data_IF_228235547175
#
_entry.id   IF_228235547175
#
_cell.length_a   1.000
_cell.length_b   1.000
_cell.length_c   1.000
_cell.angle_alpha   90.00
_cell.angle_beta   90.00
_cell.angle_gamma   90.00
#
_symmetry.space_group_name_H-M   'P 1'
#
loop_
_entity.id
_entity.type
_entity.pdbx_description
1 polymer ?
#
# COMPACT_ATOMS: atom_id res chain seq x y z
N UNK A 1 2.93 -26.07 -13.07
CA UNK A 1 4.13 -24.95 -12.31
C UNK A 1 3.39 -24.56 -11.38
N UNK A 2 4.12 -24.05 -10.54
CA UNK A 2 4.33 -23.34 -9.20
C UNK A 2 3.79 -21.73 -9.85
N UNK A 3 2.75 -21.24 -9.11
CA UNK A 3 2.76 -20.11 -9.37
C UNK A 3 3.93 -18.90 -8.67
N UNK A 4 3.86 -17.74 -9.41
CA UNK A 4 4.99 -17.19 -9.04
C UNK A 4 4.82 -15.35 -8.84
N UNK A 5 4.87 -14.92 -7.83
CA UNK A 5 4.11 -13.92 -7.38
C UNK A 5 5.52 -12.77 -7.37
N UNK A 6 5.09 -11.35 -7.34
CA UNK A 6 5.87 -10.10 -6.86
C UNK A 6 4.88 -9.79 -6.04
N UNK A 7 5.75 -9.43 -4.79
CA UNK A 7 4.59 -8.59 -3.37
C UNK A 7 5.51 -7.10 -3.47
N UNK A 8 5.48 -5.82 -3.97
CA UNK A 8 6.09 -5.13 -5.01
C UNK A 8 5.60 -4.30 -2.78
N UNK A 9 6.43 -3.56 -2.15
CA UNK A 9 6.31 -3.05 -1.26
C UNK A 9 5.84 -4.22 0.31
N UNK A 10 6.41 -5.66 -0.05
CA UNK A 10 7.01 -6.44 0.86
C UNK A 10 7.36 -6.56 2.33
N UNK A 11 8.54 -5.65 2.06
CA UNK A 11 9.26 -5.27 3.29
C UNK A 11 8.51 -4.47 4.27
N UNK A 12 6.76 -4.08 4.00
CA UNK A 12 6.12 -3.39 4.79
C UNK A 12 5.44 -4.41 5.44
N UNK A 13 4.52 -3.06 6.05
CA UNK A 13 3.39 -4.16 7.11
C UNK A 13 2.65 -5.18 6.39
N UNK A 14 1.66 -4.82 5.38
CA UNK A 14 0.45 -5.52 4.35
C UNK A 14 0.84 -6.39 3.69
N UNK A 15 2.43 -5.81 3.19
CA UNK A 15 2.96 -6.88 1.83
C UNK A 15 4.15 -7.76 2.95
N UNK A 16 4.45 -7.69 4.28
CA UNK A 16 4.97 -8.68 4.74
C UNK A 16 4.23 -9.75 5.40
N UNK A 17 2.92 -9.66 5.71
CA UNK A 17 1.73 -10.70 5.99
C UNK A 17 1.48 -11.38 4.33
N UNK A 18 0.84 -10.53 3.70
CA UNK A 18 0.69 -11.22 2.26
C UNK A 18 1.86 -12.17 1.32
N UNK A 19 3.35 -11.86 2.10
CA UNK A 19 4.24 -12.77 1.35
C UNK A 19 4.10 -14.01 2.25
N UNK A 20 3.84 -14.01 3.88
CA UNK A 20 4.08 -15.03 4.62
C UNK A 20 2.73 -15.95 3.85
N UNK A 21 1.36 -15.69 3.57
CA UNK A 21 0.64 -16.24 3.10
C UNK A 21 0.61 -17.35 1.93
N UNK A 22 1.37 -15.75 1.10
CA UNK A 22 1.52 -16.94 -0.33
C UNK A 22 2.37 -18.16 -0.15
N UNK A 23 3.37 -17.94 0.63
CA UNK A 23 4.30 -18.78 0.71
C UNK A 23 4.05 -19.96 1.44
N UNK A 24 2.91 -19.71 2.70
CA UNK A 24 2.44 -20.76 3.05
C UNK A 24 1.29 -21.52 2.33
N UNK A 25 0.88 -21.36 1.07
CA UNK A 25 0.17 -21.86 -0.07
C UNK A 25 1.07 -22.26 -0.72
N UNK A 26 2.30 -21.94 -0.92
CA UNK A 26 3.13 -22.99 -1.90
C UNK A 26 3.76 -22.44 -3.38
N UNK A 27 3.06 -20.75 -3.26
CA UNK A 27 3.75 -19.86 -4.58
C UNK A 27 4.85 -19.40 -4.29
N UNK A 28 5.78 -19.24 -5.22
CA UNK A 28 7.14 -18.14 -5.02
C UNK A 28 6.91 -17.20 -5.09
N UNK A 29 7.74 -16.62 -4.37
CA UNK A 29 7.51 -15.24 -3.89
C UNK A 29 8.50 -14.48 -3.86
N UNK A 30 9.00 -13.23 -5.16
CA UNK A 30 9.82 -12.30 -4.91
C UNK A 30 8.93 -11.03 -4.11
N UNK A 31 9.74 -10.27 -2.91
CA UNK A 31 9.62 -9.54 -2.34
C UNK A 31 10.13 -8.35 -3.03
N UNK A 32 9.72 -7.23 -3.04
CA UNK A 32 10.69 -6.07 -3.45
C UNK A 32 10.60 -4.78 -2.23
N UNK A 33 11.25 -3.92 -2.19
CA UNK A 33 11.17 -3.02 -1.37
C UNK A 33 12.15 -1.57 -1.43
N UNK A 34 11.64 -0.42 -1.40
CA UNK A 34 12.71 0.34 -0.88
C UNK A 34 13.72 0.36 0.30
N UNK A 35 13.65 0.17 1.35
CA UNK A 35 14.25 -0.41 2.58
C UNK A 35 14.86 -1.23 2.28
N UNK A 36 16.45 -0.77 2.72
CA UNK A 36 17.38 -2.05 3.55
C UNK A 36 16.44 -3.31 3.76
N UNK A 37 16.88 -4.53 4.00
CA UNK A 37 16.26 -5.57 4.28
C UNK A 37 16.30 -5.72 5.95
N UNK A 38 16.82 -5.54 7.10
CA UNK A 38 17.20 -4.70 8.23
C UNK A 38 15.96 -4.06 8.66
N UNK A 39 15.60 -3.15 8.22
CA UNK A 39 14.01 -2.60 8.37
C UNK A 39 13.05 -3.08 8.28
N UNK A 40 12.64 -4.12 7.75
CA UNK A 40 11.71 -4.61 6.72
C UNK A 40 11.05 -5.60 8.07
N UNK A 41 9.28 -5.37 8.69
CA UNK A 41 9.50 -5.74 9.60
C UNK A 41 8.92 -7.30 9.94
N UNK A 42 8.99 -7.65 8.69
CA UNK A 42 8.99 -9.11 7.92
C UNK A 42 9.93 -9.29 7.23
N UNK A 43 10.53 -10.49 7.07
CA UNK A 43 11.87 -11.07 6.18
C UNK A 43 11.49 -12.36 6.12
N UNK A 44 11.46 -13.02 5.01
CA UNK A 44 10.60 -14.28 4.42
C UNK A 44 11.87 -15.28 3.75
N UNK A 45 12.66 -15.86 4.55
CA UNK A 45 14.62 -16.48 3.87
C UNK A 45 13.92 -17.35 2.53
N UNK A 46 12.60 -17.74 2.45
CA UNK A 46 12.13 -18.98 1.15
C UNK A 46 11.58 -17.77 0.44
N UNK A 47 11.39 -16.27 0.07
CA UNK A 47 11.30 -15.76 -0.85
C UNK A 47 12.81 -15.24 -1.16
N UNK A 48 12.67 -14.94 -2.82
CA UNK A 48 12.99 -13.82 -3.28
C UNK A 48 13.19 -12.36 -2.77
N UNK A 49 14.24 -11.96 -2.11
CA UNK A 49 14.48 -10.51 -1.22
C UNK A 49 15.29 -9.64 -2.08
N UNK A 50 14.48 -8.39 -2.47
CA UNK A 50 15.24 -7.69 -3.51
C UNK A 50 15.14 -5.90 -2.81
N UNK A 51 15.65 -5.82 -2.68
CA UNK A 51 16.12 -4.19 -2.25
C UNK A 51 16.27 -2.95 -3.45
N UNK A 52 14.93 -2.87 -3.75
CA UNK A 52 14.85 -1.80 -5.26
C UNK A 52 14.08 -0.63 -5.17
N UNK A 53 14.55 0.26 -5.55
CA UNK A 53 13.78 1.44 -5.79
C UNK A 53 12.84 1.43 -7.06
N UNK A 54 11.79 1.07 -7.07
CA UNK A 54 10.63 0.69 -8.32
C UNK A 54 9.93 1.85 -8.71
N UNK A 55 10.42 2.80 -8.30
CA UNK A 55 10.58 4.13 -9.02
C UNK A 55 11.10 4.61 -9.91
N UNK A 56 12.50 3.42 -10.29
CA UNK A 56 13.24 2.80 -11.55
C UNK A 56 12.51 2.39 -12.38
N UNK A 57 12.31 2.69 -13.63
CA UNK A 57 11.70 0.88 -14.30
C UNK A 57 12.45 -0.15 -14.90
N UNK A 58 13.96 0.31 -14.38
CA UNK A 58 15.16 -0.76 -14.40
C UNK A 58 14.82 -1.73 -13.39
N UNK A 59 14.72 -1.30 -12.28
CA UNK A 59 14.27 -1.78 -10.93
C UNK A 59 12.79 -2.65 -11.01
N UNK A 60 11.72 -1.71 -11.52
CA UNK A 60 10.66 -2.37 -12.01
C UNK A 60 10.87 -4.09 -13.10
N UNK A 61 11.56 -4.05 -13.79
CA UNK A 61 11.91 -4.85 -15.11
C UNK A 61 12.72 -5.94 -14.16
N UNK A 62 13.64 -6.02 -12.98
CA UNK A 62 14.54 -7.12 -12.10
C UNK A 62 13.13 -7.14 -11.31
N UNK A 63 12.78 -6.65 -10.35
CA UNK A 63 11.67 -7.05 -9.77
C UNK A 63 9.97 -8.08 -10.06
N UNK A 64 10.31 -7.47 -11.53
CA UNK A 64 9.32 -8.53 -12.64
C UNK A 64 9.71 -9.71 -13.08
N UNK A 65 10.91 -10.03 -13.00
CA UNK A 65 11.41 -11.09 -13.92
C UNK A 65 10.71 -12.58 -13.49
N UNK A 66 10.42 -13.10 -14.48
CA UNK A 66 9.76 -14.48 -14.17
C UNK A 66 7.89 -13.86 -13.47
N UNK A 67 7.36 -12.82 -12.92
CA UNK A 67 6.34 -13.12 -12.26
C UNK A 67 5.38 -13.77 -13.32
N UNK A 68 4.36 -13.84 -12.65
CA UNK A 68 2.74 -14.81 -12.88
C UNK A 68 2.02 -13.18 -12.84
N UNK A 69 2.01 -12.83 -10.95
CA UNK A 69 0.98 -12.51 -10.61
C UNK A 69 1.94 -11.04 -10.12
N UNK A 70 1.07 -10.22 -10.03
CA UNK A 70 1.83 -8.78 -9.19
C UNK A 70 0.55 -8.17 -7.74
N UNK A 71 1.35 -8.35 -6.71
CA UNK A 71 0.77 -7.46 -5.87
C UNK A 71 1.49 -6.31 -5.45
N UNK A 72 0.82 -4.76 -6.28
CA UNK A 72 1.60 -3.45 -5.83
C UNK A 72 0.98 -2.84 -4.76
N UNK A 73 1.86 -2.90 -3.38
CA UNK A 73 1.74 -2.57 -2.12
C UNK A 73 2.58 -1.48 -1.51
N UNK A 74 3.37 -0.94 -3.04
CA UNK A 74 3.88 -0.10 -2.85
C UNK A 74 3.88 1.78 -2.37
N UNK A 75 4.15 2.35 -2.23
CA UNK A 75 3.94 3.99 -2.22
C UNK A 75 4.27 4.14 -0.81
N UNK A 76 4.46 5.70 -0.97
CA UNK A 76 4.53 6.23 -0.33
C UNK A 76 3.54 6.67 0.55
N UNK A 77 3.38 6.26 2.00
CA UNK A 77 2.21 6.76 2.91
C UNK A 77 2.24 6.73 4.48
N UNK A 78 1.72 7.07 5.35
CA UNK A 78 1.48 7.01 6.33
C UNK A 78 0.33 6.97 7.02
N UNK A 79 -0.09 7.77 8.44
CA UNK A 79 -0.95 8.12 8.78
C UNK A 79 -1.31 9.76 8.57
N UNK A 80 -2.54 10.34 8.53
CA UNK A 80 -3.33 11.29 7.74
C UNK A 80 -1.82 12.74 8.04
N UNK A 81 -1.39 12.83 9.29
CA UNK A 81 -0.52 13.73 9.83
C UNK A 81 0.88 13.66 8.67
N UNK A 82 1.37 12.49 8.12
CA UNK A 82 2.50 12.38 7.24
C UNK A 82 1.76 12.22 6.11
N UNK A 83 0.71 12.52 5.62
CA UNK A 83 0.13 12.64 4.06
C UNK A 83 0.09 14.12 3.98
N UNK A 84 -0.82 14.66 4.62
CA UNK A 84 -0.57 16.11 4.45
C UNK A 84 0.58 17.21 4.56
N UNK A 85 1.78 16.59 4.95
CA UNK A 85 3.13 17.22 5.57
C UNK A 85 4.06 17.17 4.02
N UNK A 86 3.54 15.53 3.31
CA UNK A 86 4.07 15.01 2.07
C UNK A 86 3.54 14.78 1.27
N UNK A 87 2.73 15.64 1.11
CA UNK A 87 1.74 15.06 -0.95
C UNK A 87 2.85 15.13 -1.52
N UNK A 88 3.41 16.07 -2.05
CA UNK A 88 4.27 15.62 -3.33
C UNK A 88 5.12 13.91 -3.40
N UNK A 89 5.75 13.76 -2.00
CA UNK A 89 5.99 12.57 -2.47
C UNK A 89 5.29 11.60 -2.21
N UNK A 90 4.34 11.88 -1.29
CA UNK A 90 3.08 10.90 -2.20
C UNK A 90 2.99 10.47 -3.18
N UNK A 91 2.92 11.84 -3.81
CA UNK A 91 1.94 11.68 -5.20
C UNK A 91 3.22 11.37 -6.31
N UNK A 92 4.84 11.04 -5.93
CA UNK A 92 5.62 10.24 -6.76
C UNK A 92 5.46 9.03 -6.73
N UNK A 93 4.68 8.33 -5.73
CA UNK A 93 3.91 7.02 -6.21
C UNK A 93 3.59 6.51 -6.91
N UNK A 94 2.60 7.88 -7.80
CA UNK A 94 2.47 7.49 -9.41
C UNK A 94 3.34 6.69 -10.22
N UNK A 95 4.53 6.66 -10.12
CA UNK A 95 5.53 6.64 -10.65
C UNK A 95 5.89 4.96 -10.47
N UNK A 96 5.62 4.79 -9.65
CA UNK A 96 5.72 3.06 -9.16
C UNK A 96 4.82 2.35 -9.71
N UNK A 97 3.64 2.07 -9.69
CA UNK A 97 2.35 2.25 -10.32
C UNK A 97 2.33 2.08 -11.99
N UNK A 98 2.65 3.05 -12.11
CA UNK A 98 2.86 3.29 -13.82
C UNK A 98 4.02 2.69 -14.39
N UNK A 99 5.35 2.46 -13.59
CA UNK A 99 6.32 1.24 -14.28
C UNK A 99 6.42 0.18 -13.85
N UNK A 100 5.11 -0.10 -12.70
CA UNK A 100 5.24 -1.94 -12.96
C UNK A 100 4.22 -2.11 -13.82
N UNK A 101 3.25 -1.37 -13.99
CA UNK A 101 1.86 -1.64 -14.89
C UNK A 101 2.46 -1.89 -16.34
N UNK A 102 3.47 -0.76 -16.91
CA UNK A 102 3.97 -0.72 -18.01
C UNK A 102 4.92 -1.99 -18.03
N UNK A 103 5.89 -2.41 -17.39
CA UNK A 103 7.00 -3.15 -17.31
C UNK A 103 5.60 -5.04 -17.22
N UNK A 104 5.25 -4.90 -16.43
CA UNK A 104 3.85 -5.67 -16.12
C UNK A 104 3.42 -6.36 -17.72
N UNK A 105 3.01 -5.35 -18.02
CA UNK A 105 2.33 -5.66 -19.41
C UNK A 105 3.17 -6.06 -20.81
N UNK A 106 4.36 -5.53 -20.57
CA UNK A 106 5.65 -5.61 -21.70
C UNK A 106 6.08 -7.06 -21.37
N UNK A 107 6.08 -8.14 -20.17
CA UNK A 107 6.53 -9.08 -19.67
C UNK A 107 5.33 -10.02 -19.80
N UNK A 108 4.07 -9.72 -20.37
CA UNK A 108 3.14 -11.10 -20.06
C UNK A 108 2.43 -11.42 -18.56
N UNK A 109 3.06 -10.39 -17.62
CA UNK A 109 2.21 -11.00 -16.86
C UNK A 109 0.58 -10.87 -16.17
N UNK A 110 0.15 -12.08 -16.02
CA UNK A 110 -1.43 -11.96 -16.31
C UNK A 110 -2.37 -11.46 -15.03
N UNK A 111 -2.03 -11.60 -14.19
CA UNK A 111 -2.78 -10.68 -13.10
C UNK A 111 -1.84 -9.60 -12.16
N UNK A 112 -2.64 -8.40 -12.30
CA UNK A 112 -2.35 -7.19 -11.30
C UNK A 112 -3.48 -7.12 -10.44
N UNK A 113 -2.70 -7.12 -9.28
CA UNK A 113 -3.42 -5.78 -7.73
C UNK A 113 -3.15 -4.77 -7.80
N UNK A 114 -3.77 -4.06 -7.33
CA UNK A 114 -3.32 -2.61 -7.02
C UNK A 114 -3.97 -1.98 -5.42
N UNK A 115 -3.20 -1.99 -4.85
CA UNK A 115 -3.56 -1.51 -3.56
C UNK A 115 -3.57 -0.21 -3.30
N UNK A 116 -5.55 0.45 -3.71
CA UNK A 116 -5.84 1.86 -2.78
C UNK A 116 -6.35 2.04 -1.94
N UNK A 117 -6.86 3.22 -1.64
CA UNK A 117 -7.27 3.62 -0.23
C UNK A 117 -8.51 4.38 -0.10
N UNK A 118 -9.50 4.54 0.96
CA UNK A 118 -10.19 4.86 1.17
C UNK A 118 -10.20 6.90 1.30
N UNK A 119 -8.88 7.20 0.46
CA UNK A 119 -8.87 8.32 0.60
C UNK A 119 -8.83 8.91 -1.16
N UNK A 120 -9.42 7.85 -1.76
CA UNK A 120 -9.75 8.44 -2.89
C UNK A 120 -11.32 8.56 -3.06
N UNK A 121 -12.03 8.15 -1.54
CA UNK A 121 -13.50 8.61 -1.90
C UNK A 121 -13.78 10.30 -0.95
N UNK A 122 -13.99 10.86 -2.06
CA UNK A 122 -14.54 12.96 -1.98
C UNK A 122 -14.58 12.63 -0.04
N UNK A 123 -13.94 14.20 0.37
CA UNK A 123 -13.59 14.81 1.19
C UNK A 123 -15.35 15.24 1.94
N UNK A 124 -16.02 15.62 1.16
CA UNK A 124 -17.62 15.66 1.79
C UNK A 124 -18.75 14.90 1.91
N UNK A 125 -18.07 13.79 1.51
CA UNK A 125 -18.77 12.19 1.74
C UNK A 125 -18.26 11.93 3.51
N UNK A 126 -17.06 12.55 4.13
CA UNK A 126 -16.39 12.05 4.71
C UNK A 126 -16.40 13.05 6.53
N UNK A 127 -16.75 14.39 6.20
CA UNK A 127 -16.84 15.16 7.10
C UNK A 127 -17.82 15.21 8.29
N UNK A 128 -19.04 14.11 8.18
CA UNK A 128 -20.17 13.96 8.97
C UNK A 128 -20.35 12.60 9.41
N UNK A 129 -20.89 13.18 11.04
CA UNK A 129 -20.72 11.73 12.14
C UNK A 129 -21.82 10.73 11.69
N UNK A 130 -22.87 11.25 11.41
CA UNK A 130 -23.72 10.48 10.44
C UNK A 130 -23.78 9.79 8.96
N UNK A 131 -22.86 9.48 8.73
CA UNK A 131 -22.35 8.87 7.20
C UNK A 131 -23.38 7.31 6.89
N UNK A 132 -23.81 7.90 5.80
CA UNK A 132 -24.32 6.77 5.10
C UNK A 132 -22.92 5.81 4.19
N UNK A 133 -23.06 4.40 4.61
CA UNK A 133 -21.60 3.77 4.54
C UNK A 133 -21.34 3.84 3.14
N UNK A 134 -20.41 4.06 2.70
CA UNK A 134 -19.75 4.71 0.94
C UNK A 134 -19.79 3.10 -0.10
N UNK A 135 -20.11 3.41 -0.90
CA UNK A 135 -20.38 2.65 -2.08
C UNK A 135 -18.93 2.54 -3.16
N UNK A 136 -18.28 1.57 -3.57
CA UNK A 136 -17.35 2.11 -4.81
C UNK A 136 -17.73 3.22 -5.87
N UNK A 137 -19.08 3.22 -6.48
CA UNK A 137 -19.29 4.27 -6.86
C UNK A 137 -19.90 5.91 -6.33
N UNK A 138 -19.02 5.78 -4.84
CA UNK A 138 -19.54 7.16 -4.32
C UNK A 138 -17.51 8.09 -4.51
N UNK A 139 -16.89 7.24 -5.11
CA UNK A 139 -15.39 7.81 -5.57
C UNK A 139 -15.61 8.56 -6.46
N UNK A 140 -17.04 9.32 -7.59
CA UNK A 140 -17.34 10.27 -8.49
C UNK A 140 -18.74 10.83 -7.91
N UNK A 141 -18.99 12.41 -8.65
CA UNK A 141 -17.63 12.89 -8.77
C UNK A 141 -15.97 13.29 -7.96
N UNK A 142 -15.23 13.23 -9.18
CA UNK A 142 -13.70 12.60 -7.75
C UNK A 142 -13.71 14.15 -7.14
N UNK A 143 -13.27 14.28 -5.90
CA UNK A 143 -12.90 14.80 -4.96
C UNK A 143 -12.08 14.98 -3.77
N UNK A 144 -10.91 13.73 -4.13
CA UNK A 144 -10.39 12.71 -3.19
C UNK A 144 -9.53 13.66 -2.17
N UNK A 145 -8.43 13.38 -0.83
CA UNK A 145 -7.60 14.31 -0.49
C UNK A 145 -6.49 14.27 -0.96
N UNK A 146 -6.15 15.63 -0.69
CA UNK A 146 -4.80 16.31 -1.71
C UNK A 146 -3.44 15.58 -1.73
N UNK A 147 -3.48 15.09 -3.06
CA UNK A 147 -1.74 14.34 -2.65
C UNK A 147 -2.30 12.67 -3.05
N UNK A 148 -2.08 12.18 -2.18
CA UNK A 148 -2.14 10.70 -1.66
C UNK A 148 -3.66 10.21 -2.15
N UNK A 149 -4.50 10.82 -2.53
CA UNK A 149 -5.58 10.28 -3.06
C UNK A 149 -5.53 10.68 -3.98
N UNK A 150 -5.52 11.95 -4.85
CA UNK A 150 -5.20 12.09 -6.34
C UNK A 150 -4.48 10.56 -6.76
N UNK A 151 -3.41 10.55 -6.55
CA UNK A 151 -2.61 9.63 -6.85
C UNK A 151 -2.66 8.03 -6.75
N UNK A 152 -3.54 7.67 -5.91
CA UNK A 152 -4.67 6.58 -5.75
C UNK A 152 -5.64 6.15 -6.86
N UNK A 153 -6.38 7.61 -6.83
CA UNK A 153 -7.64 7.44 -8.01
C UNK A 153 -7.07 7.76 -9.41
N UNK A 154 -6.02 8.41 -9.60
CA UNK A 154 -5.39 8.31 -10.84
C UNK A 154 -4.89 7.13 -11.04
N UNK A 155 -4.23 6.32 -10.54
CA UNK A 155 -3.59 5.15 -10.27
C UNK A 155 -4.70 3.77 -10.59
N UNK A 156 -5.69 3.95 -9.86
CA UNK A 156 -7.22 3.33 -10.18
C UNK A 156 -7.61 3.24 -11.72
N UNK A 157 -7.47 4.48 -12.32
CA UNK A 157 -7.60 5.09 -13.32
C UNK A 157 -6.66 4.30 -14.54
N UNK A 158 -5.45 4.21 -14.42
CA UNK A 158 -4.78 3.88 -15.57
C UNK A 158 -4.89 1.91 -15.11
N UNK A 159 -5.12 1.47 -14.08
CA UNK A 159 -4.93 0.03 -14.02
C UNK A 159 -6.28 -0.28 -14.83
N UNK A 160 -7.26 0.27 -14.56
CA UNK A 160 -8.35 0.22 -15.92
C UNK A 160 -8.60 0.08 -17.19
N UNK A 161 -7.61 1.20 -17.39
CA UNK A 161 -7.18 1.31 -19.05
C UNK A 161 -6.47 0.25 -19.60
N UNK A 162 -5.38 -0.25 -18.30
CA UNK A 162 -4.90 -0.85 -18.93
C UNK A 162 -5.44 -2.85 -18.84
N UNK A 163 -6.75 -2.74 -18.05
CA UNK A 163 -7.39 -4.13 -18.51
C UNK A 163 -8.47 -3.90 -20.22
N UNK A 164 -8.47 -2.67 -20.11
CA UNK A 164 -9.85 -2.30 -21.03
C UNK A 164 -8.57 -2.20 -22.35
N UNK A 165 -7.45 -1.58 -22.61
CA UNK A 165 -6.65 -1.35 -24.18
C UNK A 165 -5.66 -3.19 -23.70
N UNK A 166 -5.17 -3.71 -23.19
CA UNK A 166 -4.11 -4.71 -23.11
C UNK A 166 -4.80 -6.04 -22.47
N UNK A 167 -6.00 -5.96 -21.89
CA UNK A 167 -7.06 -7.23 -21.18
C UNK A 167 -5.93 -8.20 -20.11
N UNK A 168 -5.07 -7.33 -19.57
CA UNK A 168 -4.51 -7.62 -18.31
C UNK A 168 -5.55 -7.43 -16.92
N UNK A 169 -5.10 -9.04 -16.66
CA UNK A 169 -6.56 -9.04 -14.98
C UNK A 169 -5.89 -8.13 -14.26
N UNK A 170 -6.50 -6.72 -14.31
CA UNK A 170 -6.76 -6.14 -12.85
C UNK A 170 -7.80 -6.08 -11.93
N UNK A 171 -7.00 -6.22 -10.94
CA UNK A 171 -7.80 -5.67 -9.40
C UNK A 171 -7.59 -5.05 -8.48
N UNK A 172 -8.46 -4.23 -8.43
CA UNK A 172 -8.31 -3.18 -7.59
C UNK A 172 -8.46 -3.14 -5.91
N UNK A 173 -7.98 -2.94 -4.85
CA UNK A 173 -8.69 -2.99 -3.30
C UNK A 173 -8.07 -1.79 -2.79
N UNK A 174 -9.16 -0.49 -2.62
CA UNK A 174 -9.59 -0.31 -1.64
C UNK A 174 -9.33 -0.17 0.31
N UNK A 175 -8.43 -0.18 0.41
CA UNK A 175 -7.85 -0.46 1.86
C UNK A 175 -8.65 0.72 2.90
N UNK A 176 -9.09 0.54 3.81
CA UNK A 176 -9.55 1.59 4.70
C UNK A 176 -8.45 1.26 5.98
N UNK A 177 -8.81 1.69 7.28
CA UNK A 177 -7.45 1.76 8.12
C UNK A 177 -7.07 0.35 8.43
N UNK A 178 -6.18 -0.11 8.38
CA UNK A 178 -5.45 -1.36 8.57
C UNK A 178 -4.58 -1.54 9.82
N UNK A 179 -4.67 -2.10 10.81
CA UNK A 179 -4.01 -2.47 11.79
C UNK A 179 -3.73 -3.48 12.32
N UNK A 180 -2.55 -3.82 13.07
CA UNK A 180 -1.97 -5.15 13.23
C UNK A 180 -0.53 -5.75 13.92
N UNK A 181 -0.25 -6.43 14.19
CA UNK A 181 1.39 -6.78 14.34
C UNK A 181 1.95 -6.39 13.02
N UNK A 182 3.56 -5.89 13.42
CA UNK A 182 4.03 -5.81 12.43
C UNK A 182 3.70 -4.66 11.92
N UNK A 183 2.69 -3.70 12.30
CA UNK A 183 1.92 -2.63 11.43
C UNK A 183 3.13 -1.70 12.58
N UNK A 184 3.24 -0.34 11.86
CA UNK A 184 4.13 0.89 12.19
C UNK A 184 3.52 1.25 13.88
N UNK A 185 4.07 1.84 14.74
CA UNK A 185 3.41 1.82 15.63
C UNK A 185 4.30 3.62 16.86
N UNK A 186 4.72 3.58 15.82
CA UNK A 186 5.59 5.01 16.32
C UNK A 186 6.39 5.81 14.83
N UNK A 187 7.00 6.99 15.18
CA UNK A 187 7.55 7.77 13.76
C UNK A 187 6.95 8.28 13.31
N UNK A 188 5.76 8.66 13.39
CA UNK A 188 4.59 9.70 12.79
C UNK A 188 3.79 9.10 11.83
N UNK A 189 4.38 8.14 11.10
CA UNK A 189 3.21 7.30 10.02
C UNK A 189 2.41 6.30 10.77
N UNK A 190 2.32 6.14 11.74
CA UNK A 190 1.34 5.27 12.52
C UNK A 190 -0.14 5.31 12.41
N UNK A 191 -0.76 4.35 12.26
CA UNK A 191 -2.11 4.60 12.38
C UNK A 191 -3.11 4.88 13.88
N UNK A 192 -4.41 5.75 14.04
CA UNK A 192 -4.52 5.90 15.30
C UNK A 192 -4.49 4.81 16.23
N UNK A 193 -5.29 3.53 16.13
CA UNK A 193 -5.58 2.72 16.48
C UNK A 193 -3.77 1.98 17.58
N UNK A 194 -2.97 2.06 16.54
CA UNK A 194 -1.58 1.78 17.02
C UNK A 194 -0.76 3.08 17.84
N UNK A 195 -1.11 3.73 17.56
CA UNK A 195 -0.69 5.05 18.47
C UNK A 195 -1.59 5.23 19.62
N UNK A 196 -2.30 5.07 19.69
CA UNK A 196 -3.28 5.11 20.80
C UNK A 196 -2.83 3.86 22.08
N UNK A 197 -2.60 2.53 21.28
CA UNK A 197 -1.91 1.41 22.03
C UNK A 197 -0.66 1.49 22.57
N UNK A 198 0.14 2.80 22.06
CA UNK A 198 1.12 2.95 22.23
C UNK A 198 1.24 4.36 23.88
N UNK A 199 0.50 4.85 23.43
CA UNK A 199 0.46 5.82 24.43
C UNK A 199 -0.20 5.50 25.76
N UNK A 200 -0.91 4.82 25.50
CA UNK A 200 -1.52 4.00 26.74
C UNK A 200 -0.77 3.27 27.25
N UNK A 201 0.44 2.27 27.34
CA UNK A 201 1.77 1.68 27.32
C UNK A 201 2.49 2.44 28.19
N UNK A 202 2.76 3.18 27.33
CA UNK A 202 3.93 4.60 27.87
C UNK A 202 3.16 5.80 29.13
N UNK A 203 1.94 5.73 29.14
CA UNK A 203 1.77 6.30 30.31
C UNK A 203 1.30 5.38 31.15
N UNK A 204 0.87 3.98 31.30
CA UNK A 204 1.39 3.04 32.04
C UNK A 204 2.33 3.02 33.03
N UNK A 205 3.61 2.67 32.11
CA UNK A 205 4.70 2.35 32.18
C UNK A 205 5.49 3.80 33.41
N UNK A 206 4.68 5.16 32.77
CA UNK A 206 5.55 6.32 33.49
C UNK A 206 5.04 6.48 34.13
N UNK A 207 3.62 5.74 35.06
CA UNK A 207 2.75 6.16 35.86
C UNK A 207 2.09 7.47 36.21
N UNK A 208 1.78 8.50 34.43
CA UNK A 208 0.86 8.95 34.39
C UNK A 208 -0.45 8.91 34.57
N UNK A 209 -0.59 7.90 33.90
CA UNK A 209 -2.63 7.28 33.58
C UNK A 209 -3.07 8.17 32.88
N UNK A 210 -2.21 8.84 31.82
CA UNK A 210 -3.25 10.09 30.99
C UNK A 210 -2.44 10.17 29.52
N UNK A 211 -3.14 10.08 28.37
CA UNK A 211 -2.89 10.39 27.26
C UNK A 211 -3.72 11.44 26.94
N UNK A 212 -2.89 12.16 25.41
CA UNK A 212 -3.22 13.11 25.23
C UNK A 212 -4.26 12.68 23.19
N UNK A 213 -4.90 12.56 22.85
CA UNK A 213 -6.05 12.07 22.20
C UNK A 213 -6.29 13.47 21.10
N UNK A 214 -6.45 13.20 20.40
CA UNK A 214 -6.62 14.21 19.03
C UNK A 214 -8.02 13.95 18.39
N UNK A 215 -9.08 15.20 18.14
CA UNK A 215 -10.54 15.43 18.25
C UNK A 215 -11.05 15.29 18.92
N UNK A 216 -12.50 15.39 18.52
CA UNK A 216 -13.67 16.05 19.17
C UNK A 216 -14.48 14.63 19.79
#
# INVERSE_FOLDING_TARGET
>A
MTQRALVAGGGGFIGGHLAAELLGTGVDVTVADIKPEDQWYQRHPRARNLVLDLEDPAACQEALAEADVVYNLACNMGGMGFIENNRALCMNSVLINTNLLKQAQQQGVQKYFYASSACIYPDYRQGETDLVALKESDAYPAMPEDGYGWEKLFSERLCRHYLEDFGMQVRVFRFHNVYGPFGTWDGGREKAPAAICRKIIEAERNGSYEIEVWGD
#
